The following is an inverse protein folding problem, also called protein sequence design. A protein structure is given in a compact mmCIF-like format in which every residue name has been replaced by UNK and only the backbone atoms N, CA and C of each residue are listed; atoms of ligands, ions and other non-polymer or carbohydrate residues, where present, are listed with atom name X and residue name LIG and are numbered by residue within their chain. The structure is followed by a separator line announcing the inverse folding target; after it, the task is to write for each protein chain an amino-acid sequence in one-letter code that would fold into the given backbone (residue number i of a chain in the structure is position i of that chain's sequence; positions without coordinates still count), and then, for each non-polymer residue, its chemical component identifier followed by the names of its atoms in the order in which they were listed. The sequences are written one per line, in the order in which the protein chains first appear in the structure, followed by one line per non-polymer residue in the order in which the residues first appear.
data_IF_993258990839
#
_entry.id   IF_993258990839
#
_cell.length_a   1.000
_cell.length_b   1.000
_cell.length_c   1.000
_cell.angle_alpha   90.00
_cell.angle_beta   90.00
_cell.angle_gamma   90.00
#
_symmetry.space_group_name_H-M   'P 1'
#
loop_
_entity.id
_entity.type
_entity.pdbx_description
1 polymer ?
#
# COMPACT_ATOMS: atom_id res chain seq x y z
N UNK A 1 41.09 16.91 7.74
CA UNK A 1 40.11 16.94 9.33
C UNK A 1 39.40 15.41 8.65
N UNK A 2 38.80 15.22 9.11
CA UNK A 2 38.05 14.08 9.62
C UNK A 2 36.44 14.65 9.05
N UNK A 3 35.82 14.13 8.34
CA UNK A 3 34.58 14.58 8.04
C UNK A 3 33.91 13.89 9.29
N UNK A 4 32.71 14.43 9.47
CA UNK A 4 31.67 14.37 10.55
C UNK A 4 31.04 13.29 10.19
N UNK A 5 30.25 12.63 10.62
CA UNK A 5 29.17 11.00 10.79
C UNK A 5 28.51 11.79 10.07
N UNK A 6 27.53 12.76 10.56
CA UNK A 6 26.69 13.60 9.38
C UNK A 6 26.30 13.28 8.23
N UNK A 7 27.84 13.62 7.27
CA UNK A 7 27.86 13.98 6.39
C UNK A 7 27.90 12.57 5.53
N UNK A 8 28.56 11.64 5.52
CA UNK A 8 28.70 10.31 5.38
C UNK A 8 27.29 9.33 5.54
N UNK A 9 26.74 9.85 6.98
CA UNK A 9 24.80 9.47 6.73
C UNK A 9 24.17 10.02 5.34
N UNK A 10 23.88 11.02 5.04
CA UNK A 10 23.21 11.51 3.96
C UNK A 10 23.85 11.35 2.76
N UNK A 11 24.85 10.84 2.84
CA UNK A 11 25.24 10.59 1.13
C UNK A 11 24.45 9.23 1.01
N UNK A 12 24.84 8.43 2.46
CA UNK A 12 24.27 6.83 2.19
C UNK A 12 22.96 6.72 1.57
N UNK A 13 22.35 7.94 2.61
CA UNK A 13 20.35 7.82 1.70
C UNK A 13 19.99 8.41 0.65
N UNK A 14 21.16 8.99 0.11
CA UNK A 14 20.86 9.31 -1.26
C UNK A 14 20.75 8.22 -2.43
N UNK A 15 21.69 6.86 -2.15
CA UNK A 15 21.31 5.58 -2.91
C UNK A 15 20.57 4.51 -2.85
N UNK A 16 19.29 4.71 -1.93
CA UNK A 16 18.62 3.76 -1.85
C UNK A 16 17.09 4.29 -2.74
N UNK A 17 16.92 3.52 -3.39
CA UNK A 17 16.01 3.50 -4.57
C UNK A 17 14.84 2.73 -4.05
N UNK A 18 13.57 2.72 -4.26
CA UNK A 18 12.41 1.75 -4.77
C UNK A 18 11.90 1.95 -5.81
N UNK A 19 11.14 0.83 -6.29
CA UNK A 19 10.57 0.67 -7.91
C UNK A 19 9.21 0.41 -7.60
N UNK A 20 7.89 0.46 -7.74
CA UNK A 20 7.01 -0.49 -8.02
C UNK A 20 6.96 -1.18 -8.96
N UNK A 21 6.90 -2.71 -9.21
CA UNK A 21 7.19 -3.77 -9.82
C UNK A 21 6.00 -3.70 -10.67
N UNK A 22 4.69 -3.71 -10.13
CA UNK A 22 3.82 -4.09 -10.51
C UNK A 22 2.68 -3.03 -11.22
N UNK A 23 3.91 -1.70 -11.52
CA UNK A 23 3.11 -0.29 -11.63
C UNK A 23 2.83 -0.54 -13.14
N UNK A 24 2.73 -1.27 -13.81
CA UNK A 24 1.60 -1.12 -14.95
C UNK A 24 0.33 -1.40 -15.18
N UNK A 25 -0.25 -2.77 -14.29
CA UNK A 25 -1.01 -2.70 -13.47
C UNK A 25 -1.73 -1.73 -12.72
N UNK A 26 -0.94 -1.27 -11.97
CA UNK A 26 -1.75 -0.28 -10.70
C UNK A 26 -1.86 1.03 -12.06
N UNK A 27 -1.11 1.47 -13.12
CA UNK A 27 -1.22 2.50 -14.18
C UNK A 27 -3.16 2.01 -14.53
N UNK A 28 -3.03 1.43 -14.60
CA UNK A 28 -4.12 0.52 -15.27
C UNK A 28 -5.71 1.18 -14.59
N UNK A 29 -5.60 0.80 -13.62
CA UNK A 29 -6.64 1.13 -12.55
C UNK A 29 -6.67 2.95 -12.39
N UNK A 30 -5.35 3.45 -12.25
CA UNK A 30 -5.40 4.71 -11.98
C UNK A 30 -5.98 5.70 -12.93
N UNK A 31 -5.73 5.17 -14.04
CA UNK A 31 -6.18 6.22 -15.68
C UNK A 31 -7.86 5.70 -15.49
N UNK A 32 -8.68 4.56 -14.40
CA UNK A 32 -10.33 5.17 -14.59
C UNK A 32 -10.03 5.46 -13.16
N UNK A 33 -9.43 5.66 -12.07
CA UNK A 33 -9.81 6.14 -10.44
C UNK A 33 -9.69 4.65 -9.68
N UNK A 34 -8.77 4.20 -9.63
CA UNK A 34 -8.59 2.80 -8.43
C UNK A 34 -9.68 2.76 -7.05
N UNK A 35 -10.71 1.99 -6.90
CA UNK A 35 -11.13 1.81 -5.42
C UNK A 35 -10.52 0.73 -4.87
N UNK A 36 -10.39 0.94 -3.48
CA UNK A 36 -10.07 -0.16 -2.68
C UNK A 36 -11.50 -0.79 -1.83
N UNK A 37 -11.56 -1.99 -1.75
CA UNK A 37 -12.23 -2.57 -0.79
C UNK A 37 -12.02 -2.59 0.67
N UNK A 38 -12.50 -1.86 1.93
CA UNK A 38 -12.47 -2.11 3.50
C UNK A 38 -13.59 -2.58 3.65
N UNK A 39 -13.36 -3.85 4.55
CA UNK A 39 -14.28 -4.36 5.07
C UNK A 39 -13.99 -4.41 6.98
N UNK A 40 -15.03 -4.71 7.21
CA UNK A 40 -14.82 -4.89 9.13
C UNK A 40 -13.66 -6.02 9.19
N UNK A 41 -13.92 -7.11 8.50
CA UNK A 41 -13.08 -7.86 9.11
C UNK A 41 -11.71 -7.64 8.39
N UNK A 42 -11.51 -6.81 7.58
CA UNK A 42 -10.09 -6.69 6.92
C UNK A 42 -9.90 -7.11 5.64
N UNK A 43 -9.69 -6.80 4.40
CA UNK A 43 -9.81 -7.51 3.29
C UNK A 43 -8.28 -6.75 2.69
N UNK A 44 -7.41 -7.94 2.30
CA UNK A 44 -6.48 -7.72 1.21
C UNK A 44 -6.66 -6.79 0.00
N UNK A 45 -5.50 -6.09 -0.15
CA UNK A 45 -5.49 -5.15 -1.49
C UNK A 45 -5.53 -5.95 -2.85
N UNK A 46 -6.18 -5.67 -4.13
CA UNK A 46 -5.88 -5.98 -5.45
C UNK A 46 -5.76 -4.55 -6.06
N UNK A 47 -5.19 -3.97 -6.87
CA UNK A 47 -4.14 -4.55 -6.67
C UNK A 47 -3.21 -4.49 -5.06
N UNK A 48 -2.54 -5.62 -5.14
CA UNK A 48 -1.23 -5.41 -4.11
C UNK A 48 0.23 -4.77 -4.47
N UNK A 49 0.59 -4.08 -3.42
CA UNK A 49 2.19 -3.78 -3.73
C UNK A 49 3.10 -4.65 -3.71
N UNK A 50 4.04 -4.65 -4.89
CA UNK A 50 4.92 -5.05 -4.67
C UNK A 50 6.47 -4.16 -5.17
N UNK A 51 7.15 -4.35 -4.40
CA UNK A 51 8.35 -3.01 -4.52
C UNK A 51 9.44 -4.02 -4.75
N UNK A 52 10.59 -2.95 -5.19
CA UNK A 52 11.93 -3.68 -5.48
C UNK A 52 12.62 -2.56 -5.04
N UNK A 53 13.96 -3.00 -3.90
CA UNK A 53 14.72 -2.49 -3.07
C UNK A 53 16.14 -2.29 -4.04
N UNK A 54 16.97 -1.19 -3.90
CA UNK A 54 18.49 -0.71 -4.11
C UNK A 54 19.14 0.10 -3.85
N UNK A 55 20.52 -0.40 -3.32
CA UNK A 55 20.93 1.10 -2.98
C UNK A 55 21.09 0.83 -1.23
N UNK A 56 20.50 -0.40 -0.62
CA UNK A 56 21.05 -0.63 0.65
C UNK A 56 22.46 -1.17 1.34
N UNK A 57 23.07 -0.57 2.57
CA UNK A 57 23.98 -1.71 2.99
C UNK A 57 23.59 -3.23 2.84
N UNK A 58 24.55 -3.47 2.38
CA UNK A 58 24.28 -5.03 1.94
C UNK A 58 24.23 -6.14 3.71
N UNK A 59 25.20 -5.83 4.62
CA UNK A 59 24.97 -6.17 5.77
C UNK A 59 24.40 -5.24 6.95
N UNK A 60 23.57 -4.32 7.01
CA UNK A 60 22.75 -3.53 7.96
C UNK A 60 21.59 -4.04 7.70
N UNK A 61 21.37 -4.00 8.58
CA UNK A 61 19.55 -4.58 9.16
C UNK A 61 18.52 -3.24 8.83
N UNK A 62 17.22 -3.43 8.06
CA UNK A 62 16.22 -2.76 8.20
C UNK A 62 14.85 -2.95 8.08
N UNK A 63 14.42 -2.44 8.33
CA UNK A 63 12.80 -2.88 8.66
C UNK A 63 11.82 -1.79 7.69
N UNK A 64 11.00 -2.80 6.60
CA UNK A 64 10.82 -2.06 5.69
C UNK A 64 8.97 -2.42 5.99
N UNK A 65 8.36 -1.09 5.99
CA UNK A 65 7.05 -0.65 6.51
C UNK A 65 6.21 -0.17 5.87
N UNK A 66 4.85 -0.10 5.97
CA UNK A 66 3.77 0.74 4.79
C UNK A 66 3.02 1.31 5.67
N UNK A 67 2.34 2.65 5.94
CA UNK A 67 0.86 3.09 5.78
C UNK A 67 0.28 3.60 5.04
N UNK A 68 -0.84 4.20 5.18
CA UNK A 68 -1.96 4.95 4.47
C UNK A 68 -2.03 6.31 4.83
N UNK A 69 -1.49 7.07 3.41
CA UNK A 69 -1.43 9.02 4.13
C UNK A 69 -2.87 9.66 3.20
N UNK A 70 -4.04 10.07 3.94
CA UNK A 70 -4.63 10.62 3.09
C UNK A 70 -4.21 11.46 1.79
N UNK A 71 -5.05 11.55 0.86
CA UNK A 71 -4.58 11.39 -0.50
C UNK A 71 -5.25 13.52 -0.47
N UNK A 72 -5.84 13.52 0.46
CA UNK A 72 -6.47 14.89 0.15
C UNK A 72 -7.21 15.40 1.78
N UNK A 73 -8.14 16.65 2.00
CA UNK A 73 -8.77 16.40 3.08
C UNK A 73 -10.03 16.44 2.74
N UNK A 74 -10.89 15.60 2.09
CA UNK A 74 -12.08 15.84 1.20
C UNK A 74 -12.78 14.20 1.48
N UNK A 75 -13.99 14.28 1.83
CA UNK A 75 -15.31 13.10 1.42
C UNK A 75 -16.15 12.94 -0.18
N UNK A 76 -15.96 12.56 -0.56
CA UNK A 76 -16.27 12.08 -1.69
C UNK A 76 -18.09 10.81 -1.69
N UNK A 77 -18.33 11.08 -3.03
CA UNK A 77 -19.46 10.27 -3.24
C UNK A 77 -19.11 10.14 -4.89
N UNK A 78 -19.65 8.88 -5.41
CA UNK A 78 -20.00 8.51 -6.71
C UNK A 78 -21.36 8.96 -6.97
N UNK A 79 -21.55 9.71 -8.10
CA UNK A 79 -22.77 10.55 -8.67
C UNK A 79 -22.57 10.68 -10.16
N UNK A 80 -23.74 10.29 -10.53
CA UNK A 80 -23.77 10.68 -12.31
C UNK A 80 -22.07 9.81 -12.94
N UNK A 81 -21.85 8.79 -12.63
CA UNK A 81 -20.43 8.49 -13.30
C UNK A 81 -19.29 9.08 -13.08
N UNK A 82 -19.34 9.86 -11.85
CA UNK A 82 -18.15 10.56 -11.25
C UNK A 82 -18.12 10.84 -9.77
N UNK A 83 -16.56 11.23 -9.72
CA UNK A 83 -16.71 11.56 -8.50
C UNK A 83 -16.99 12.61 -8.11
N UNK A 84 -17.44 13.18 -6.69
CA UNK A 84 -17.99 14.54 -6.33
C UNK A 84 -16.99 14.88 -4.90
N UNK A 85 -16.98 15.98 -4.28
CA UNK A 85 -16.82 16.57 -3.23
C UNK A 85 -18.15 16.35 -2.50
N UNK A 86 -18.11 15.89 -1.39
CA UNK A 86 -19.09 16.29 -0.16
C UNK A 86 -19.31 17.02 0.82
N UNK A 87 -18.15 17.03 0.87
CA UNK A 87 -17.16 17.59 2.44
C UNK A 87 -16.04 17.33 2.66
N UNK A 88 -15.81 17.87 3.57
CA UNK A 88 -14.33 17.90 4.38
C UNK A 88 -14.11 16.48 4.78
N UNK A 89 -13.43 15.84 4.82
CA UNK A 89 -12.86 14.18 5.35
C UNK A 89 -13.06 14.42 6.31
N UNK A 90 -13.47 13.18 6.85
CA UNK A 90 -13.87 12.73 8.52
C UNK A 90 -12.31 12.88 9.28
N UNK A 91 -12.32 13.41 11.04
CA UNK A 91 -11.03 12.95 11.09
C UNK A 91 -10.49 11.43 11.32
N UNK A 92 -9.49 11.53 10.92
CA UNK A 92 -8.49 10.31 10.72
C UNK A 92 -8.64 9.33 11.72
N UNK A 93 -8.82 8.05 11.54
CA UNK A 93 -8.22 6.88 12.74
C UNK A 93 -6.75 7.72 12.88
N UNK A 94 -6.24 6.70 14.50
CA UNK A 94 -5.13 6.43 14.84
C UNK A 94 -4.29 5.72 13.44
N UNK A 95 -3.19 6.60 12.91
CA UNK A 95 -2.69 6.04 11.91
C UNK A 95 -1.87 4.72 12.59
N UNK A 96 -2.11 3.69 11.57
CA UNK A 96 -1.46 2.21 11.98
C UNK A 96 -0.38 2.21 10.93
N UNK A 97 0.34 1.56 11.07
CA UNK A 97 1.92 0.82 10.20
C UNK A 97 1.75 -0.67 9.89
N UNK A 98 1.75 -0.94 8.57
CA UNK A 98 2.23 -2.66 8.57
C UNK A 98 3.68 -2.85 8.08
N UNK A 99 4.22 -3.94 9.06
CA UNK A 99 5.71 -3.77 9.52
C UNK A 99 5.92 -5.34 8.20
N UNK A 100 6.28 -4.98 7.03
CA UNK A 100 6.64 -6.61 6.05
C UNK A 100 7.02 -7.67 7.32
N UNK A 101 6.71 -8.56 7.23
CA UNK A 101 6.98 -9.59 8.19
C UNK A 101 8.31 -10.41 8.07
N UNK A 102 9.47 -10.45 6.78
CA UNK A 102 10.88 -10.24 7.40
C UNK A 102 11.61 -9.65 7.61
N UNK A 103 10.86 -8.35 8.43
CA UNK A 103 11.74 -7.32 9.41
C UNK A 103 11.58 -8.33 10.44
N UNK A 104 13.33 -7.65 10.98
CA UNK A 104 14.07 -6.98 10.64
C UNK A 104 15.30 -7.56 9.90
N UNK A 105 15.43 -7.23 8.54
CA UNK A 105 16.60 -8.50 7.66
C UNK A 105 17.43 -7.76 6.99
N UNK A 106 18.78 -7.84 7.09
CA UNK A 106 20.19 -7.53 6.24
C UNK A 106 19.61 -6.61 4.55
N UNK A 107 20.44 -5.73 4.17
CA UNK A 107 20.08 -5.01 3.21
C UNK A 107 20.00 -6.07 2.21
N UNK A 108 21.44 -7.31 1.58
CA UNK A 108 21.30 -7.92 0.90
C UNK A 108 20.00 -9.06 0.56
N UNK A 109 19.51 -9.17 1.96
CA UNK A 109 17.47 -10.00 1.87
C UNK A 109 16.54 -8.72 1.34
N UNK A 110 16.89 -7.82 1.46
CA UNK A 110 15.73 -7.08 0.96
C UNK A 110 16.03 -6.84 -0.39
N UNK A 111 17.76 -6.82 -1.07
CA UNK A 111 17.50 -6.34 -2.50
C UNK A 111 17.91 -7.52 -3.55
N UNK A 112 17.59 -9.44 -2.53
CA UNK A 112 17.47 -9.51 -3.47
C UNK A 112 16.20 -10.54 -4.50
N UNK A 113 14.97 -9.96 -3.97
CA UNK A 113 13.79 -10.54 -5.08
C UNK A 113 12.61 -9.26 -4.91
N UNK A 114 11.78 -9.00 -5.38
CA UNK A 114 10.88 -8.00 -5.37
C UNK A 114 9.83 -8.54 -3.90
N UNK A 115 9.33 -7.26 -3.09
CA UNK A 115 9.00 -7.73 -2.07
C UNK A 115 7.56 -7.62 -2.10
N UNK A 116 6.70 -8.12 -1.87
CA UNK A 116 5.20 -8.19 -1.91
C UNK A 116 4.56 -7.75 -0.37
N UNK A 117 3.59 -7.00 -0.67
CA UNK A 117 2.64 -6.59 0.72
C UNK A 117 1.31 -7.31 0.76
N UNK A 118 1.52 -8.40 0.08
CA UNK A 118 0.15 -9.24 -0.24
C UNK A 118 -0.65 -9.66 1.21
N UNK A 119 -0.13 -9.62 1.99
CA UNK A 119 -0.71 -10.04 3.67
C UNK A 119 -1.47 -8.36 3.67
N UNK A 120 -1.20 -7.80 3.71
CA UNK A 120 -1.71 -6.35 4.11
C UNK A 120 -3.02 -6.53 4.00
N UNK A 121 -3.64 -6.12 4.99
CA UNK A 121 -5.54 -5.71 5.13
C UNK A 121 -5.63 -4.35 5.57
N UNK A 122 -7.05 -4.04 4.66
CA UNK A 122 -7.50 -2.61 5.15
C UNK A 122 -9.07 -3.25 5.55
N UNK A 123 -9.60 -2.18 6.58
CA UNK A 123 -10.61 -1.90 7.61
C UNK A 123 -11.03 -0.84 7.63
N UNK A 124 -12.46 -1.24 7.62
CA UNK A 124 -13.23 -0.03 8.13
C UNK A 124 -13.54 0.07 9.95
N UNK A 125 -13.27 -0.71 10.49
CA UNK A 125 -13.78 -1.17 11.79
C UNK A 125 -12.52 -0.68 12.67
N UNK A 126 -13.13 0.31 13.21
CA UNK A 126 -12.78 1.75 14.19
C UNK A 126 -11.94 0.76 15.42
N UNK A 127 -13.01 -0.19 16.06
CA UNK A 127 -12.16 -0.85 17.20
C UNK A 127 -11.73 -2.33 16.84
N UNK A 128 -11.23 -2.39 15.57
CA UNK A 128 -10.05 -3.24 14.97
C UNK A 128 -9.19 -3.67 16.12
N UNK A 129 -9.06 -4.99 16.24
CA UNK A 129 -7.86 -5.21 17.23
C UNK A 129 -6.73 -6.69 16.49
N UNK A 130 -6.85 -6.40 15.32
CA UNK A 130 -5.81 -7.46 14.32
C UNK A 130 -4.68 -6.72 13.79
N UNK A 131 -4.81 -5.34 14.37
CA UNK A 131 -3.77 -4.81 13.62
C UNK A 131 -3.63 -4.39 11.83
N UNK A 132 -5.13 -4.33 11.75
CA UNK A 132 -5.33 -4.30 9.96
C UNK A 132 -5.49 -2.47 9.96
N UNK A 133 -4.98 -1.82 9.23
CA UNK A 133 -4.68 -0.37 8.36
C UNK A 133 -6.45 0.20 8.47
N UNK A 134 -6.46 0.98 9.15
CA UNK A 134 -8.03 1.60 9.39
C UNK A 134 -8.57 2.44 8.26
N UNK A 135 -8.94 2.61 7.52
CA UNK A 135 -9.87 3.61 6.41
C UNK A 135 -11.13 3.69 6.97
N UNK A 136 -11.12 5.28 6.51
CA UNK A 136 -13.07 5.56 6.25
C UNK A 136 -13.31 5.64 4.50
N UNK A 137 -14.42 5.05 4.76
CA UNK A 137 -14.93 4.62 3.25
C UNK A 137 -15.56 6.03 2.42
N UNK A 138 -14.91 5.53 1.30
CA UNK A 138 -15.41 7.45 0.38
C UNK A 138 -14.44 8.68 0.88
N UNK A 139 -13.00 8.10 1.16
CA UNK A 139 -12.13 9.05 1.17
C UNK A 139 -10.99 8.51 0.68
N UNK A 140 -9.70 9.31 0.18
CA UNK A 140 -8.63 8.90 -0.27
C UNK A 140 -7.11 8.70 0.20
N UNK A 141 -6.55 7.66 -0.33
CA UNK A 141 -5.48 7.32 0.16
C UNK A 141 -4.17 7.12 -0.72
N UNK A 142 -3.15 6.86 -0.07
CA UNK A 142 -1.85 6.41 -0.89
C UNK A 142 -1.10 5.93 0.12
N UNK A 143 -0.49 4.55 -0.40
CA UNK A 143 0.37 3.76 0.49
C UNK A 143 1.47 4.42 0.29
N UNK A 144 2.42 4.61 1.73
CA UNK A 144 3.63 5.25 1.94
C UNK A 144 4.42 4.18 2.53
N UNK A 145 5.68 4.07 1.68
CA UNK A 145 6.80 2.87 2.09
C UNK A 145 7.86 3.93 2.81
N UNK A 146 8.52 2.73 4.07
CA UNK A 146 9.57 2.98 5.17
C UNK A 146 10.45 2.53 5.14
N UNK A 147 12.10 2.74 4.48
CA UNK A 147 13.02 2.19 5.03
C UNK A 147 13.59 1.94 6.09
N UNK A 148 13.97 1.66 7.09
CA UNK A 148 14.42 2.09 8.54
C UNK A 148 14.99 1.33 8.91
N UNK A 149 16.46 1.67 9.47
CA UNK A 149 17.34 1.31 9.29
C UNK A 149 17.21 0.98 10.92
N UNK A 150 17.80 -0.99 11.23
CA UNK A 150 17.76 -1.22 12.88
C UNK A 150 19.15 -1.16 13.08
N UNK A 151 19.54 -1.05 14.52
CA UNK A 151 21.15 -0.82 14.76
C UNK A 151 21.00 -2.75 15.60
N UNK A 152 19.71 -3.12 15.96
CA UNK A 152 19.59 -4.66 16.52
C UNK A 152 18.52 -5.07 15.75
N UNK A 153 17.73 -6.29 15.80
CA UNK A 153 16.77 -6.86 15.88
C UNK A 153 15.38 -6.23 16.38
N UNK A 154 15.58 -5.30 17.56
CA UNK A 154 14.62 -4.86 18.30
C UNK A 154 14.83 -3.48 18.52
N UNK A 155 15.91 -2.51 18.30
CA UNK A 155 16.24 -1.04 18.26
C UNK A 155 16.06 -0.23 16.62
N UNK A 156 15.28 0.48 16.35
CA UNK A 156 14.92 1.30 15.07
C UNK A 156 15.80 2.06 15.44
N UNK A 157 16.51 2.70 14.41
CA UNK A 157 17.23 4.08 14.15
C UNK A 157 16.25 4.70 13.22
N UNK A 158 16.13 5.28 14.37
CA UNK A 158 14.92 6.49 13.90
C UNK A 158 15.10 8.04 12.98
N UNK A 159 16.69 8.23 13.26
CA UNK A 159 17.66 8.80 11.95
C UNK A 159 17.62 8.67 10.85
N UNK A 160 17.44 7.12 10.60
CA UNK A 160 18.07 7.01 9.25
C UNK A 160 16.54 5.98 8.59
N UNK A 161 15.51 7.00 8.36
CA UNK A 161 14.15 7.27 8.03
C UNK A 161 14.14 7.48 7.02
N UNK A 162 13.77 6.49 5.54
CA UNK A 162 13.53 7.14 4.50
C UNK A 162 12.16 6.36 4.12
N UNK A 163 11.01 7.18 3.01
CA UNK A 163 10.22 7.16 2.74
C UNK A 163 9.55 7.35 0.80
N UNK A 164 9.32 6.55 0.35
CA UNK A 164 9.00 6.22 -0.66
C UNK A 164 7.24 5.97 -0.71
N UNK A 165 6.68 6.86 -2.19
CA UNK A 165 5.37 6.71 -2.18
C UNK A 165 5.62 6.70 -3.70
N UNK A 166 4.28 6.06 -4.52
CA UNK A 166 4.02 5.91 -5.88
C UNK A 166 2.71 6.95 -6.33
N UNK A 167 2.57 7.97 -7.02
CA UNK A 167 1.02 8.84 -7.53
C UNK A 167 0.17 7.23 -7.73
N UNK A 168 0.46 6.30 -8.63
CA UNK A 168 -0.33 5.32 -9.62
C UNK A 168 -0.97 4.48 -8.11
N UNK A 169 -0.46 4.43 -6.94
CA UNK A 169 -0.82 3.81 -5.99
C UNK A 169 -2.27 4.11 -5.40
N UNK A 170 -2.41 5.83 -5.51
CA UNK A 170 -3.55 6.36 -5.02
C UNK A 170 -4.97 5.66 -5.12
N UNK A 171 -5.77 5.66 -4.17
CA UNK A 171 -7.21 4.92 -4.34
C UNK A 171 -8.11 5.34 -3.42
N UNK A 172 -9.59 5.54 -4.32
CA UNK A 172 -10.64 5.60 -3.32
C UNK A 172 -10.93 4.84 -2.25
N UNK A 173 -11.25 4.46 -0.94
CA UNK A 173 -11.39 3.43 0.07
C UNK A 173 -13.11 3.36 -0.18
N UNK A 174 -13.23 2.41 -0.08
CA UNK A 174 -14.91 2.11 -0.55
C UNK A 174 -15.60 0.66 -0.39
N UNK A 175 -16.78 0.57 0.42
CA UNK A 175 -17.60 -0.69 0.99
C UNK A 175 -17.76 -1.58 -0.19
N UNK A 176 -17.95 -0.96 -1.23
CA UNK A 176 -18.47 -1.42 -2.59
C UNK A 176 -18.40 -0.86 -3.42
N UNK A 177 -18.02 -1.38 -5.00
CA UNK A 177 -17.01 -0.82 -5.94
C UNK A 177 -18.75 0.22 -6.33
N UNK A 178 -18.37 1.30 -6.54
CA UNK A 178 -18.81 2.62 -7.09
C UNK A 178 -18.94 2.37 -8.55
N UNK A 179 -17.63 2.72 -9.26
CA UNK A 179 -17.23 2.46 -10.62
C UNK A 179 -17.54 1.16 -11.02
N UNK A 180 -18.50 0.60 -11.93
CA UNK A 180 -18.58 -0.29 -13.27
C UNK A 180 -17.22 -0.66 -13.81
N UNK A 181 -16.99 0.31 -14.09
CA UNK A 181 -15.19 -0.21 -15.05
C UNK A 181 -14.33 -0.49 -13.99
N UNK A 182 -14.28 -0.01 -13.13
CA UNK A 182 -13.37 -0.56 -11.58
C UNK A 182 -13.71 -2.32 -11.61
N UNK A 183 -15.34 -2.25 -11.28
CA UNK A 183 -15.46 -4.06 -10.66
C UNK A 183 -14.86 -5.05 -12.52
N UNK A 184 -15.12 -4.34 -13.18
CA UNK A 184 -14.41 -5.34 -14.78
C UNK A 184 -12.82 -5.26 -14.90
N UNK A 185 -12.88 -4.44 -14.36
CA UNK A 185 -10.57 -4.45 -14.22
C UNK A 185 -10.48 -5.71 -12.63
N UNK A 186 -11.15 -4.92 -11.75
CA UNK A 186 -10.47 -6.18 -11.17
C UNK A 186 -11.20 -7.57 -11.35
N UNK A 187 -12.58 -8.05 -11.70
CA UNK A 187 -12.44 -9.37 -12.46
C UNK A 187 -11.55 -9.57 -13.37
N UNK A 188 -11.04 -9.25 -14.65
CA UNK A 188 -10.36 -9.57 -15.28
C UNK A 188 -8.84 -9.74 -14.74
N UNK A 189 -8.47 -8.80 -13.90
CA UNK A 189 -6.83 -9.09 -13.85
C UNK A 189 -6.52 -10.08 -12.20
N UNK A 190 -7.54 -10.23 -11.62
CA UNK A 190 -7.61 -10.54 -10.17
C UNK A 190 -8.14 -11.91 -10.20
N UNK A 191 -6.56 -12.91 -9.56
CA UNK A 191 -6.95 -14.25 -9.70
C UNK A 191 -7.97 -14.68 -8.67
N UNK A 192 -8.31 -14.23 -7.87
CA UNK A 192 -9.50 -14.61 -7.07
C UNK A 192 -10.46 -14.39 -7.33
N UNK A 193 -10.52 -13.51 -8.29
CA UNK A 193 -12.45 -13.16 -9.15
C UNK A 193 -12.42 -13.97 -10.83
N UNK A 194 -11.97 -15.37 -10.65
CA UNK A 194 -11.93 -16.29 -11.71
C UNK A 194 -13.24 -16.69 -12.25
N UNK A 195 -14.41 -17.16 -11.02
CA UNK A 195 -15.56 -17.46 -11.43
C UNK A 195 -16.35 -16.56 -12.01
N UNK A 196 -16.11 -15.11 -11.74
CA UNK A 196 -17.29 -13.94 -12.48
C UNK A 196 -16.35 -13.63 -13.62
N UNK A 197 -15.61 -14.51 -14.73
CA UNK A 197 -14.95 -14.24 -16.26
C UNK A 197 -15.89 -14.64 -17.00
N UNK A 198 -15.70 -14.25 -18.15
CA UNK A 198 -16.76 -14.66 -18.81
C UNK A 198 -16.36 -16.31 -19.51
N UNK A 199 -17.14 -17.37 -19.79
CA UNK A 199 -16.26 -18.71 -19.27
C UNK A 199 -16.70 -19.50 -18.26
N UNK A 200 -16.54 -18.50 -16.90
CA UNK A 200 -16.57 -19.22 -15.99
C UNK A 200 -17.38 -19.06 -14.97
N UNK A 201 -18.41 -18.23 -15.39
CA UNK A 201 -19.90 -18.00 -14.96
C UNK A 201 -20.85 -19.41 -15.00
N UNK A 202 -20.57 -20.56 -15.52
CA UNK A 202 -21.48 -21.44 -15.68
C UNK A 202 -21.38 -22.29 -15.03
N UNK A 203 -20.43 -22.33 -14.17
CA UNK A 203 -19.96 -23.64 -13.47
C UNK A 203 -20.97 -23.75 -12.02
N UNK A 204 -21.65 -22.61 -11.87
CA UNK A 204 -22.56 -21.89 -10.31
C UNK A 204 -23.65 -21.91 -10.06
N UNK A 205 -24.10 -22.30 -11.26
CA UNK A 205 -25.69 -22.28 -11.63
C UNK A 205 -26.77 -23.58 -11.20
N UNK A 206 -26.00 -24.47 -10.76
CA UNK A 206 -26.52 -25.61 -9.98
C UNK A 206 -25.63 -26.47 -9.49
N UNK A 207 -25.99 -26.44 -8.17
CA UNK A 207 -26.19 -27.71 -6.92
C UNK A 207 -26.39 -26.50 -6.00
#
# INVERSE_FOLDING_TARGET
MPRSPSAAHSYQQGCTRMTLENSDLWKSFHGIGTEMIITKHGRRMFPHCSVRVTGLQPFTNYVIMVDMVPGDSFKYKWKKEQWEVTGKAEPQPPCRTYTHPDSPAVGTHWMKQSLSFLKMKLTNNTLDQHGHIILHSMHRYYPRFHVVQADSPYTICWGSFQSFSFPETAFTAVTAYQNPKITKLKIDHNPFAKGFREGGTHSHSKR
#
